data_IF_274738615621
#
_entry.id   IF_274738615621
#
_cell.length_a   1.000
_cell.length_b   1.000
_cell.length_c   1.000
_cell.angle_alpha   90.00
_cell.angle_beta   90.00
_cell.angle_gamma   90.00
#
_symmetry.space_group_name_H-M   'P 1'
#
loop_
_entity.id
_entity.type
_entity.pdbx_description
1 polymer ?
#
# COMPACT_ATOMS: atom_id res chain seq x y z
N UNK A 1 10.46 -26.21 -5.64
CA UNK A 1 10.42 -26.93 -3.90
C UNK A 1 8.45 -26.65 -4.28
N UNK A 2 8.14 -27.53 -4.63
CA UNK A 2 6.21 -27.66 -4.32
C UNK A 2 6.24 -28.53 -3.14
N UNK A 3 5.16 -28.30 -2.28
CA UNK A 3 5.19 -29.17 -1.19
C UNK A 3 3.85 -29.84 -1.49
N UNK A 4 3.43 -31.32 -1.02
CA UNK A 4 2.73 -31.62 -1.84
C UNK A 4 1.76 -32.70 -0.26
N UNK A 5 0.79 -32.32 0.27
CA UNK A 5 -0.36 -32.89 0.86
C UNK A 5 0.05 -32.47 2.13
N UNK A 6 -0.93 -31.34 2.21
CA UNK A 6 -1.72 -30.92 3.48
C UNK A 6 -2.62 -31.60 3.61
N UNK A 7 -2.99 -32.48 4.53
CA UNK A 7 -4.30 -33.49 4.93
C UNK A 7 -5.16 -31.55 5.96
N UNK A 8 -5.70 -31.12 5.25
CA UNK A 8 -6.70 -30.32 6.28
C UNK A 8 -8.06 -31.06 5.85
N UNK A 9 -8.39 -30.99 6.97
CA UNK A 9 -9.61 -32.12 7.66
C UNK A 9 -11.16 -31.23 7.03
N UNK A 10 -10.78 -30.29 6.41
CA UNK A 10 -11.88 -29.46 6.10
C UNK A 10 -12.40 -29.49 4.35
N UNK A 11 -13.36 -29.18 3.77
CA UNK A 11 -13.67 -29.74 2.82
C UNK A 11 -12.45 -28.12 1.43
N UNK A 12 -12.30 -27.47 2.39
CA UNK A 12 -11.62 -25.97 1.28
C UNK A 12 -10.46 -27.13 1.49
N UNK A 13 -9.49 -27.45 2.03
CA UNK A 13 -8.65 -28.35 1.85
C UNK A 13 -8.23 -29.17 0.99
N UNK A 14 -9.30 -30.19 0.82
CA UNK A 14 -9.48 -30.84 -0.05
C UNK A 14 -9.48 -30.65 -1.37
N UNK A 15 -10.29 -29.28 -1.62
CA UNK A 15 -10.29 -29.06 -2.95
C UNK A 15 -8.87 -27.80 -3.03
N UNK A 16 -8.37 -27.45 -2.26
CA UNK A 16 -7.18 -27.54 -2.26
C UNK A 16 -6.01 -27.76 -3.01
N UNK A 17 -6.37 -29.07 -2.32
CA UNK A 17 -5.63 -30.06 -2.64
C UNK A 17 -5.20 -30.68 -3.87
N UNK A 18 -7.34 -30.49 -4.53
CA UNK A 18 -7.32 -30.91 -6.39
C UNK A 18 -6.79 -30.17 -6.93
N UNK A 19 -7.01 -28.85 -6.51
CA UNK A 19 -6.34 -27.88 -7.71
C UNK A 19 -4.62 -27.70 -7.96
N UNK A 20 -4.03 -28.33 -6.65
CA UNK A 20 -2.46 -27.70 -6.83
C UNK A 20 -2.26 -29.57 -7.46
N UNK A 21 -3.18 -30.80 -7.45
CA UNK A 21 -2.91 -31.87 -8.14
C UNK A 21 -3.28 -31.94 -9.63
N UNK A 22 -3.54 -30.83 -10.39
CA UNK A 22 -4.06 -30.86 -12.00
C UNK A 22 -2.58 -31.64 -12.58
N UNK A 23 -3.13 -32.24 -13.83
CA UNK A 23 -2.73 -33.02 -14.48
C UNK A 23 -1.04 -32.56 -14.55
N UNK A 24 -0.38 -31.24 -14.34
CA UNK A 24 0.68 -30.70 -13.94
C UNK A 24 1.57 -31.27 -13.52
N UNK A 25 0.78 -31.70 -11.94
CA UNK A 25 1.45 -31.45 -10.71
C UNK A 25 1.55 -32.61 -10.58
N UNK A 26 0.69 -33.78 -11.12
CA UNK A 26 0.98 -35.39 -10.68
C UNK A 26 2.61 -35.93 -9.93
N UNK A 27 3.63 -34.94 -10.04
CA UNK A 27 4.90 -35.90 -9.65
C UNK A 27 5.16 -35.33 -8.62
N UNK A 28 4.68 -34.51 -7.50
CA UNK A 28 4.84 -33.86 -6.45
C UNK A 28 4.59 -34.64 -5.22
N UNK A 29 5.73 -35.24 -4.60
CA UNK A 29 5.84 -35.99 -3.13
C UNK A 29 5.10 -35.66 -2.25
N UNK A 30 4.51 -36.65 -1.67
CA UNK A 30 3.27 -36.44 -0.32
C UNK A 30 4.57 -35.82 0.83
N UNK A 31 4.25 -34.89 1.62
CA UNK A 31 4.60 -34.42 2.50
C UNK A 31 4.07 -34.73 3.50
N UNK A 32 3.97 -34.95 4.51
CA UNK A 32 3.30 -35.19 5.89
C UNK A 32 3.56 -33.87 6.91
N UNK A 33 2.80 -33.05 7.08
CA UNK A 33 3.01 -32.44 7.82
C UNK A 33 2.08 -31.94 9.29
N UNK A 34 2.93 -32.32 10.59
CA UNK A 34 2.49 -32.71 11.60
C UNK A 34 2.50 -31.48 13.08
N UNK A 35 2.26 -30.28 12.15
CA UNK A 35 2.78 -29.01 13.30
C UNK A 35 1.96 -27.53 12.63
N UNK A 36 0.88 -27.05 13.95
CA UNK A 36 0.24 -25.71 13.95
C UNK A 36 0.96 -25.14 13.46
N UNK A 37 2.16 -24.81 13.06
CA UNK A 37 2.46 -23.82 11.93
C UNK A 37 2.16 -24.12 10.69
N UNK A 38 1.80 -25.33 10.39
CA UNK A 38 1.47 -25.22 9.05
C UNK A 38 -0.09 -24.55 9.04
N UNK A 39 -1.11 -24.85 9.80
CA UNK A 39 -2.02 -24.19 9.98
C UNK A 39 -2.25 -22.47 9.48
N UNK A 40 -0.93 -21.90 9.85
CA UNK A 40 -0.69 -21.04 9.79
C UNK A 40 -0.25 -20.42 8.26
N UNK A 41 0.48 -21.19 7.47
CA UNK A 41 1.22 -20.94 6.66
C UNK A 41 -0.08 -21.26 5.70
N UNK A 42 -0.66 -22.42 5.44
CA UNK A 42 -1.98 -22.39 4.92
C UNK A 42 -2.78 -21.85 5.30
N UNK A 43 -3.38 -20.89 5.90
CA UNK A 43 -4.11 -19.80 6.35
C UNK A 43 -3.72 -18.49 5.10
N UNK A 44 -2.44 -18.40 5.73
CA UNK A 44 -1.88 -17.28 4.37
C UNK A 44 -1.29 -17.36 3.08
N UNK A 45 -1.30 -18.89 2.73
CA UNK A 45 -1.32 -18.73 1.33
C UNK A 45 -2.62 -18.71 0.80
N UNK A 46 -3.96 -19.47 1.75
CA UNK A 46 -5.27 -19.00 1.41
C UNK A 46 -5.68 -17.57 0.75
N UNK A 47 -4.93 -16.93 2.14
CA UNK A 47 -5.07 -15.37 1.93
C UNK A 47 -5.12 -14.68 0.83
N UNK A 48 -3.42 -15.68 0.51
CA UNK A 48 -2.91 -14.65 -0.83
C UNK A 48 -3.62 -15.54 -2.05
N UNK A 49 -4.16 -16.54 -1.79
CA UNK A 49 -4.63 -17.29 -3.26
C UNK A 49 -6.08 -16.26 -3.50
N UNK A 50 -7.00 -15.65 -2.38
CA UNK A 50 -7.84 -15.27 -2.17
C UNK A 50 -7.78 -13.99 -2.83
N UNK A 51 -6.60 -12.98 -2.54
CA UNK A 51 -6.40 -11.79 -2.95
C UNK A 51 -5.98 -12.01 -3.95
N UNK A 52 -5.37 -12.48 -4.44
CA UNK A 52 -4.74 -12.72 -5.85
C UNK A 52 -6.09 -13.01 -7.24
N UNK A 53 -7.05 -13.90 -6.44
CA UNK A 53 -8.00 -14.26 -7.37
C UNK A 53 -9.35 -13.29 -7.63
N UNK A 54 -9.27 -12.10 -6.81
CA UNK A 54 -10.14 -11.02 -7.21
C UNK A 54 -11.37 -11.62 -6.32
N UNK A 55 -11.59 -12.74 -5.72
CA UNK A 55 -12.52 -13.16 -5.18
C UNK A 55 -12.50 -13.33 -3.79
N UNK A 56 -11.71 -12.26 -3.37
CA UNK A 56 -12.59 -12.06 -1.69
C UNK A 56 -13.19 -11.52 -1.28
N UNK A 57 -14.10 -11.43 -1.40
CA UNK A 57 -15.41 -10.99 -0.82
C UNK A 57 -15.36 -11.32 1.04
N UNK A 58 -13.86 -10.54 1.23
CA UNK A 58 -13.56 -10.06 2.41
C UNK A 58 -14.26 -9.28 3.02
N UNK A 59 -15.41 -9.59 3.55
CA UNK A 59 -16.52 -8.95 4.27
C UNK A 59 -16.47 -7.81 4.63
N UNK A 60 -15.92 -6.85 4.32
CA UNK A 60 -15.32 -5.88 4.96
C UNK A 60 -16.34 -4.80 6.05
N UNK A 61 -16.73 -5.90 6.54
CA UNK A 61 -18.37 -5.40 7.88
C UNK A 61 -17.37 -4.61 9.32
N UNK A 62 -16.65 -4.81 9.20
CA UNK A 62 -15.41 -4.37 10.30
C UNK A 62 -14.47 -3.46 10.24
N UNK A 63 -14.47 -2.99 9.14
CA UNK A 63 -13.83 -1.70 8.85
C UNK A 63 -13.90 -0.56 9.32
N UNK A 64 -15.69 -0.83 9.96
CA UNK A 64 -16.27 0.86 10.32
C UNK A 64 -16.43 0.26 12.18
N UNK A 65 -15.31 -0.05 12.66
CA UNK A 65 -15.49 -0.13 13.96
C UNK A 65 -14.53 0.47 14.99
N UNK A 66 -14.41 1.82 14.32
CA UNK A 66 -13.93 3.22 15.25
C UNK A 66 -14.75 4.15 15.52
N UNK A 67 -14.39 4.99 17.07
CA UNK A 67 -14.98 5.86 17.04
C UNK A 67 -15.15 7.01 16.36
N UNK A 68 -15.95 7.75 15.60
CA UNK A 68 -15.66 8.95 14.71
C UNK A 68 -15.21 10.24 15.65
N UNK A 69 -15.28 10.33 16.81
CA UNK A 69 -15.24 11.61 18.12
C UNK A 69 -13.39 11.60 18.09
N UNK A 70 -13.56 10.01 18.67
CA UNK A 70 -11.89 10.36 18.41
C UNK A 70 -10.94 10.52 16.96
N UNK A 71 -11.83 10.31 15.88
CA UNK A 71 -11.33 10.20 14.73
C UNK A 71 -11.14 11.83 13.95
N UNK A 72 -12.29 12.23 14.78
CA UNK A 72 -12.31 13.57 14.37
C UNK A 72 -10.59 14.45 15.25
N UNK A 73 -10.83 14.41 16.87
CA UNK A 73 -9.74 15.02 17.97
C UNK A 73 -8.64 14.36 16.90
N UNK A 74 -8.25 13.34 16.69
CA UNK A 74 -7.18 13.07 16.05
C UNK A 74 -6.92 13.70 14.51
N UNK A 75 -7.96 13.46 14.18
CA UNK A 75 -7.58 14.46 12.39
C UNK A 75 -7.30 16.37 12.90
N UNK A 76 -7.68 16.33 13.93
CA UNK A 76 -7.51 17.82 13.98
C UNK A 76 -5.99 18.34 15.46
N UNK A 77 -5.74 17.40 15.93
CA UNK A 77 -5.24 17.15 17.12
C UNK A 77 -3.62 16.66 16.20
N UNK A 78 -3.27 14.76 16.94
CA UNK A 78 -2.34 14.26 16.64
C UNK A 78 -1.75 13.90 15.52
N UNK A 79 -2.67 13.56 14.77
CA UNK A 79 -2.45 13.21 13.58
C UNK A 79 -1.99 14.52 12.26
N UNK A 80 -2.87 15.85 12.37
CA UNK A 80 -2.18 16.87 12.03
C UNK A 80 -2.61 16.92 10.72
N UNK A 81 -3.58 15.77 10.45
CA UNK A 81 -4.35 16.32 8.95
C UNK A 81 -5.44 17.99 8.84
N UNK A 82 -5.04 18.03 9.08
CA UNK A 82 -6.25 19.54 9.54
C UNK A 82 -5.37 20.63 8.78
N UNK A 83 -3.66 20.16 9.20
CA UNK A 83 -2.98 21.33 8.27
C UNK A 83 -2.81 21.73 6.94
N UNK A 84 -3.55 20.46 6.26
CA UNK A 84 -3.70 20.18 4.88
C UNK A 84 -4.91 19.80 4.26
N UNK A 85 -6.11 19.49 5.41
CA UNK A 85 -7.15 18.64 4.62
C UNK A 85 -8.14 19.67 5.30
N UNK A 86 -9.16 20.10 5.11
CA UNK A 86 -11.05 20.57 5.51
C UNK A 86 -11.71 19.74 5.04
N UNK A 87 -12.35 19.50 6.25
CA UNK A 87 -13.49 18.42 6.47
C UNK A 87 -14.52 19.48 5.77
N UNK A 88 -15.02 20.92 5.73
CA UNK A 88 -15.84 21.12 4.72
C UNK A 88 -15.40 21.65 3.22
N UNK A 89 -14.06 21.34 2.61
CA UNK A 89 -13.11 22.07 1.87
C UNK A 89 -13.10 20.59 0.83
N UNK A 90 -11.64 20.12 0.41
CA UNK A 90 -11.36 19.17 -0.26
C UNK A 90 -11.66 17.83 0.62
N UNK A 91 -12.06 17.72 1.71
CA UNK A 91 -12.58 16.53 2.18
C UNK A 91 -14.11 16.53 2.21
N UNK A 92 -14.87 17.76 1.67
CA UNK A 92 -16.22 17.57 2.07
C UNK A 92 -17.04 16.51 0.92
N UNK A 93 -18.00 15.87 1.62
CA UNK A 93 -18.50 14.56 0.66
C UNK A 93 -17.60 13.49 0.68
N UNK A 94 -16.56 13.26 1.23
CA UNK A 94 -15.62 12.22 0.99
C UNK A 94 -16.26 10.79 1.56
N UNK A 95 -17.05 11.28 2.63
CA UNK A 95 -17.66 9.77 3.25
C UNK A 95 -18.73 9.57 2.03
N UNK A 96 -19.49 10.06 1.24
CA UNK A 96 -20.50 9.39 0.17
C UNK A 96 -19.62 9.29 -0.87
N UNK A 97 -18.46 9.83 -1.31
CA UNK A 97 -17.64 9.30 -2.98
C UNK A 97 -17.39 8.07 -2.77
N UNK A 98 -16.89 7.43 -1.42
CA UNK A 98 -16.07 5.86 -1.29
C UNK A 98 -16.89 4.81 -0.17
N UNK A 99 -16.80 3.55 -0.51
CA UNK A 99 -17.21 2.67 0.52
C UNK A 99 -15.82 2.46 1.08
N UNK A 100 -16.19 2.01 2.64
CA UNK A 100 -15.18 2.34 3.35
C UNK A 100 -14.31 1.67 3.56
N UNK A 101 -14.08 0.39 2.73
CA UNK A 101 -12.50 0.42 2.82
C UNK A 101 -12.37 0.59 1.93
N UNK A 102 -12.46 1.70 0.89
CA UNK A 102 -11.88 2.40 -0.31
C UNK A 102 -11.24 3.44 0.38
N UNK A 103 -12.19 3.95 1.19
CA UNK A 103 -12.08 5.31 1.92
C UNK A 103 -11.03 4.79 3.28
N UNK A 104 -10.25 3.56 3.63
CA UNK A 104 -9.55 3.74 4.36
C UNK A 104 -8.18 3.26 3.30
N UNK A 105 -8.21 2.34 2.81
CA UNK A 105 -7.25 2.14 1.48
C UNK A 105 -6.33 3.33 0.85
N UNK A 106 -7.68 4.62 0.57
CA UNK A 106 -7.19 6.19 0.40
C UNK A 106 -6.47 6.46 1.51
N UNK A 107 -6.76 6.46 2.79
CA UNK A 107 -5.76 6.86 4.04
C UNK A 107 -4.78 6.10 3.88
N UNK A 108 -4.56 5.28 3.53
CA UNK A 108 -3.03 4.75 4.08
C UNK A 108 -2.36 4.70 2.97
N UNK A 109 -2.70 4.48 1.77
CA UNK A 109 -2.16 3.86 0.73
C UNK A 109 -2.32 5.50 -0.69
N UNK A 110 -2.71 6.96 -0.41
CA UNK A 110 -3.28 7.47 -1.25
C UNK A 110 -2.99 7.41 -2.81
N UNK A 111 -1.35 7.14 -3.12
CA UNK A 111 -1.32 7.21 -4.30
C UNK A 111 -1.83 5.63 -5.32
N UNK A 112 -2.45 5.09 -4.72
CA UNK A 112 -3.17 3.27 -4.87
C UNK A 112 -4.05 4.28 -5.72
N UNK A 113 -4.09 3.86 -7.02
CA UNK A 113 -5.25 4.35 -7.74
C UNK A 113 -5.87 2.79 -8.91
N UNK A 114 -7.34 2.82 -8.29
CA UNK A 114 -8.03 1.75 -8.86
C UNK A 114 -7.57 1.62 -10.62
N UNK A 115 -7.09 -0.05 -10.57
CA UNK A 115 -6.46 -0.50 -11.38
C UNK A 115 -4.69 -0.63 -11.66
N UNK A 116 -4.08 -0.41 -10.82
CA UNK A 116 -2.51 -0.43 -10.58
C UNK A 116 -2.11 0.89 -11.19
N UNK A 117 -2.98 2.01 -12.04
CA UNK A 117 -2.20 3.43 -12.91
C UNK A 117 -2.82 4.09 -11.50
N UNK A 118 -1.56 4.63 -10.82
CA UNK A 118 -0.74 5.43 -9.87
C UNK A 118 -1.33 6.77 -10.46
N UNK A 119 -1.75 7.54 -9.45
CA UNK A 119 -2.32 9.09 -9.55
C UNK A 119 -0.84 9.90 -9.81
N UNK A 120 -0.65 10.63 -10.96
CA UNK A 120 0.52 11.50 -11.56
C UNK A 120 0.71 12.58 -11.01
N UNK A 121 -0.63 13.74 -10.21
CA UNK A 121 -0.35 14.08 -9.97
C UNK A 121 0.35 14.42 -8.19
N UNK A 122 -0.01 12.73 -7.57
CA UNK A 122 0.74 13.14 -6.14
C UNK A 122 2.01 12.15 -6.50
N UNK A 123 2.88 11.73 -7.61
CA UNK A 123 4.22 11.75 -8.11
C UNK A 123 5.26 12.64 -7.35
N UNK A 124 6.51 11.67 -6.77
CA UNK A 124 7.77 12.77 -6.45
C UNK A 124 8.15 13.26 -7.51
N UNK A 125 8.67 14.35 -7.70
CA UNK A 125 9.94 14.93 -8.63
C UNK A 125 11.28 15.25 -7.33
N UNK A 126 12.23 14.92 -8.21
CA UNK A 126 13.62 15.02 -7.98
C UNK A 126 14.29 16.25 -8.54
N UNK A 127 15.16 16.87 -7.71
CA UNK A 127 16.12 17.83 -8.33
C UNK A 127 17.54 17.51 -8.05
N UNK A 128 18.25 17.52 -9.31
CA UNK A 128 19.70 16.98 -8.89
C UNK A 128 20.39 18.66 -9.07
N UNK A 129 21.20 18.66 -8.75
CA UNK A 129 22.34 19.91 -8.88
C UNK A 129 23.55 19.15 -8.64
N UNK A 130 24.18 19.41 -9.60
CA UNK A 130 25.71 19.21 -9.59
C UNK A 130 26.42 20.42 -9.28
N UNK A 131 27.44 19.96 -9.26
CA UNK A 131 28.76 20.49 -8.64
C UNK A 131 28.83 21.97 -9.12
N UNK A 132 28.45 22.31 -10.69
CA UNK A 132 28.59 23.18 -11.51
C UNK A 132 27.48 24.21 -11.29
N UNK A 133 26.92 24.11 -10.12
CA UNK A 133 25.49 24.26 -10.01
C UNK A 133 24.18 24.15 -10.94
N UNK A 134 24.52 23.55 -11.95
CA UNK A 134 23.19 22.93 -12.89
C UNK A 134 22.24 22.15 -12.37
N UNK A 135 20.98 22.37 -12.97
CA UNK A 135 19.84 21.47 -11.91
C UNK A 135 19.27 20.77 -13.16
N UNK A 136 18.44 19.82 -12.84
CA UNK A 136 18.18 18.98 -13.12
C UNK A 136 16.56 18.76 -12.88
N UNK A 137 15.62 18.69 -13.06
CA UNK A 137 14.26 18.27 -12.31
C UNK A 137 13.62 17.40 -13.15
N UNK A 138 13.01 16.53 -12.60
CA UNK A 138 12.04 15.02 -13.19
C UNK A 138 11.49 14.26 -12.08
N UNK A 139 10.76 13.01 -12.61
CA UNK A 139 10.48 11.93 -11.77
C UNK A 139 11.40 11.20 -11.29
N UNK A 140 11.95 10.62 -10.07
CA UNK A 140 12.83 9.86 -9.60
C UNK A 140 12.53 8.41 -10.84
N UNK A 141 13.36 7.78 -11.11
CA UNK A 141 13.26 6.82 -11.51
C UNK A 141 14.04 5.66 -10.58
N UNK A 142 15.51 6.27 -9.94
CA UNK A 142 16.34 5.64 -9.07
C UNK A 142 17.17 6.67 -8.34
N UNK A 143 17.27 6.38 -7.14
CA UNK A 143 18.19 7.21 -6.64
C UNK A 143 18.43 6.10 -5.40
N UNK A 144 19.81 6.34 -5.57
CA UNK A 144 20.66 5.49 -4.60
C UNK A 144 21.93 6.08 -4.39
N UNK A 145 22.66 5.70 -3.10
CA UNK A 145 24.00 6.09 -3.04
C UNK A 145 25.35 6.58 -4.14
N UNK A 146 24.61 5.15 -4.92
CA UNK A 146 25.71 5.19 -6.46
C UNK A 146 25.57 6.36 -7.49
N UNK A 147 24.61 6.14 -7.95
CA UNK A 147 23.76 7.05 -9.18
C UNK A 147 22.28 7.84 -8.65
N UNK A 148 21.60 8.45 -9.64
CA UNK A 148 20.45 9.33 -9.86
C UNK A 148 19.84 8.66 -10.94
N UNK A 149 18.96 8.31 -11.16
CA UNK A 149 18.18 8.44 -12.61
C UNK A 149 16.84 9.32 -12.90
N UNK A 150 16.99 10.08 -13.33
CA UNK A 150 15.54 10.88 -13.20
C UNK A 150 14.76 11.11 -15.23
N UNK A 151 13.68 10.60 -14.67
CA UNK A 151 13.11 10.80 -16.26
C UNK A 151 13.00 12.55 -16.31
N UNK A 152 13.26 13.44 -17.20
CA UNK A 152 12.83 14.82 -17.08
C UNK A 152 12.44 14.85 -17.98
N UNK A 153 11.44 15.98 -18.08
CA UNK A 153 9.85 16.64 -18.77
C UNK A 153 9.81 16.56 -19.91
N UNK A 154 10.74 15.76 -21.02
CA UNK A 154 10.86 16.07 -22.06
C UNK A 154 10.76 14.40 -22.61
N UNK A 155 10.48 13.45 -21.78
CA UNK A 155 10.53 11.91 -21.62
C UNK A 155 11.88 11.52 -21.73
N UNK A 156 13.01 11.90 -21.79
CA UNK A 156 14.07 11.73 -21.85
C UNK A 156 14.74 10.96 -20.22
N UNK A 157 15.33 10.22 -20.41
CA UNK A 157 15.96 9.31 -18.77
C UNK A 157 17.66 9.94 -18.68
N UNK A 158 17.79 10.92 -17.42
CA UNK A 158 19.20 11.00 -17.57
C UNK A 158 19.46 10.43 -16.40
N UNK A 159 20.81 9.83 -16.34
CA UNK A 159 21.66 9.14 -15.27
C UNK A 159 23.06 10.38 -14.67
N UNK A 160 22.98 10.16 -13.64
CA UNK A 160 23.97 10.53 -12.96
C UNK A 160 24.81 9.92 -11.86
N UNK A 161 26.06 9.10 -12.11
CA UNK A 161 26.94 8.85 -10.69
C UNK A 161 26.81 9.67 -9.56
N UNK A 162 26.76 8.68 -8.90
CA UNK A 162 26.81 9.40 -7.12
C UNK A 162 28.18 9.15 -6.18
N UNK A 163 28.64 10.00 -5.84
CA UNK A 163 30.40 9.48 -4.80
C UNK A 163 30.12 10.92 -3.70
N UNK A 164 29.73 10.10 -2.42
CA UNK A 164 29.80 10.93 -1.11
C UNK A 164 28.28 12.31 -0.87
N UNK A 165 27.31 11.59 -1.67
CA UNK A 165 26.05 12.81 -2.16
C UNK A 165 26.39 13.61 -3.32
N UNK A 166 27.08 13.49 -4.30
CA UNK A 166 27.64 14.36 -4.60
C UNK A 166 27.40 13.27 -6.18
N UNK A 167 26.09 14.31 -6.90
CA UNK A 167 25.27 15.09 -7.40
C UNK A 167 24.50 15.10 -5.68
N UNK A 168 24.07 16.83 -5.06
CA UNK A 168 23.15 16.67 -4.03
C UNK A 168 21.88 16.57 -5.26
N UNK A 169 20.50 15.67 -4.40
CA UNK A 169 19.53 15.44 -4.84
C UNK A 169 18.53 15.62 -3.95
N UNK A 170 17.18 16.38 -4.06
CA UNK A 170 16.58 16.71 -3.27
C UNK A 170 14.96 15.78 -3.63
N UNK A 171 14.47 15.42 -2.91
CA UNK A 171 13.31 14.69 -3.50
C UNK A 171 12.05 15.71 -2.96
N UNK A 172 11.29 16.16 -3.77
CA UNK A 172 10.02 16.57 -2.98
C UNK A 172 8.35 15.38 -3.24
N UNK A 173 8.12 15.16 -2.48
CA UNK A 173 7.03 13.95 -2.38
C UNK A 173 5.81 14.50 -1.72
N UNK A 174 4.87 14.90 -2.54
CA UNK A 174 3.52 15.92 -1.94
C UNK A 174 2.93 14.64 -1.06
N UNK A 175 2.94 13.25 -1.08
CA UNK A 175 2.82 12.51 0.01
C UNK A 175 3.75 12.49 1.75
N UNK A 176 4.80 13.42 1.39
CA UNK A 176 5.60 13.01 2.67
C UNK A 176 4.59 12.66 3.71
N UNK A 177 4.05 13.65 3.98
CA UNK A 177 3.18 13.68 5.49
C UNK A 177 2.64 12.77 5.77
N UNK A 178 1.71 11.70 4.57
CA UNK A 178 1.00 11.07 4.91
C UNK A 178 2.31 9.73 4.94
N UNK A 179 3.58 9.56 4.79
CA UNK A 179 4.26 8.55 4.80
C UNK A 179 4.73 8.66 6.13
N UNK A 180 4.89 10.03 6.35
CA UNK A 180 5.36 10.41 7.88
C UNK A 180 4.28 9.82 9.43
N UNK A 181 3.19 9.96 8.92
CA UNK A 181 1.67 9.87 9.25
C UNK A 181 1.82 8.17 9.48
N UNK A 182 1.95 7.36 8.71
CA UNK A 182 2.15 5.88 8.36
C UNK A 182 2.61 5.46 9.60
N UNK A 183 4.13 5.56 9.94
CA UNK A 183 5.25 5.65 10.48
C UNK A 183 4.86 5.63 12.16
N UNK A 184 3.67 5.91 12.88
CA UNK A 184 3.13 6.23 14.02
C UNK A 184 1.68 6.54 13.93
N UNK A 185 1.01 6.11 13.23
CA UNK A 185 -0.58 5.24 12.98
C UNK A 185 -0.78 4.10 13.58
N UNK A 186 -1.69 4.14 14.75
CA UNK A 186 -2.20 2.95 15.38
C UNK A 186 -3.40 2.57 14.80
N UNK A 187 -3.40 0.93 14.53
CA UNK A 187 -4.76 0.43 13.86
C UNK A 187 -5.72 1.30 14.47
N UNK A 188 -6.09 1.43 16.17
CA UNK A 188 -6.92 2.39 16.40
C UNK A 188 -7.60 3.50 15.58
N UNK A 189 -5.83 4.10 15.44
CA UNK A 189 -6.15 5.53 15.10
C UNK A 189 -6.88 5.74 13.86
N UNK A 190 -6.45 4.35 12.73
CA UNK A 190 -6.84 4.29 11.29
C UNK A 190 -8.26 4.35 11.59
N UNK A 191 -8.91 3.11 12.40
CA UNK A 191 -10.05 2.61 12.45
C UNK A 191 -10.95 4.31 12.71
N UNK A 192 -10.30 4.70 13.86
CA UNK A 192 -11.18 6.52 14.53
C UNK A 192 -11.25 7.23 13.48
N UNK A 193 -10.29 7.09 12.45
CA UNK A 193 -10.08 8.49 11.22
C UNK A 193 -10.48 7.69 10.23
N UNK A 194 -11.03 6.60 9.92
CA UNK A 194 -11.98 6.24 8.91
C UNK A 194 -13.54 6.20 9.09
N UNK A 195 -13.80 6.14 10.79
CA UNK A 195 -14.88 6.35 11.44
C UNK A 195 -15.56 7.78 11.35
N UNK A 196 -14.56 8.69 11.55
CA UNK A 196 -14.70 10.19 11.30
C UNK A 196 -14.82 10.55 9.72
N UNK A 197 -14.03 10.39 8.47
CA UNK A 197 -14.39 10.62 7.28
C UNK A 197 -15.18 10.10 6.91
N UNK A 198 -15.82 8.65 7.40
CA UNK A 198 -16.76 8.39 7.03
C UNK A 198 -18.55 9.37 7.20
N UNK A 199 -18.25 10.17 8.25
CA UNK A 199 -19.25 11.08 8.40
C UNK A 199 -19.47 12.39 7.72
N UNK A 200 -18.51 13.06 7.07
CA UNK A 200 -18.24 14.34 6.05
C UNK A 200 -18.59 13.58 4.52
N UNK A 201 -20.58 13.90 4.94
CA UNK A 201 -21.10 13.71 3.60
C UNK A 201 -21.23 15.15 2.78
#
# INVERSE_FOLDING_TARGET
LIFSSVTLHDEDGVQLAKHVRGPEHSKVAKVEVVDTQMADIAAYLHSRVIYASGRGDVRLTEVLIGDGKAGEQYFNGGGGCNKCHSPTGNLKGVGGKYDVATLQDRLVMPRAGRGGFGRPDLAPTATVTLPSGETFKGAPLRVTDFDVVLRLSDGFTKTWARNKGVPKVEITDPLQAHLDIMKRLSDTDMHNLTAYLVTLK
#
